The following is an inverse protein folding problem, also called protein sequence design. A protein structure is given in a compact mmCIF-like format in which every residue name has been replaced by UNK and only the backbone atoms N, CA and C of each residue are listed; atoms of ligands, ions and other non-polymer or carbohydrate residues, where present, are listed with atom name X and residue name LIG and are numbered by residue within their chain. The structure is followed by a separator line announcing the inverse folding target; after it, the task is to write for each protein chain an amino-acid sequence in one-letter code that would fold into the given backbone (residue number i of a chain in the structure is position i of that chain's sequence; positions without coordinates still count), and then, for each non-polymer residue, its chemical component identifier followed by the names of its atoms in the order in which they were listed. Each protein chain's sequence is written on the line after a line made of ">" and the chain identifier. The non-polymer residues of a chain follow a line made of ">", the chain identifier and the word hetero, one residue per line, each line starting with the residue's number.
data_IF_426985986757
#
_entry.id   IF_426985986757
#
_cell.length_a   1.000
_cell.length_b   1.000
_cell.length_c   1.000
_cell.angle_alpha   90.00
_cell.angle_beta   90.00
_cell.angle_gamma   90.00
#
_symmetry.space_group_name_H-M   'P 1'
#
loop_
_entity.id
_entity.type
_entity.pdbx_description
1 polymer ?
#
# COMPACT_ATOMS: atom_id res chain seq x y z
N UNK A 1 -26.51 -42.88 -64.86
CA UNK A 1 -25.40 -41.94 -64.21
C UNK A 1 -24.24 -42.12 -63.67
N UNK A 2 -22.96 -42.12 -63.87
CA UNK A 2 -22.40 -42.30 -62.46
C UNK A 2 -21.77 -40.89 -61.91
N UNK A 3 -21.88 -41.95 -60.21
CA UNK A 3 -20.81 -41.34 -59.64
C UNK A 3 -20.65 -40.15 -58.47
N UNK A 4 -20.50 -39.48 -57.41
CA UNK A 4 -19.34 -40.04 -56.34
C UNK A 4 -20.02 -40.09 -54.84
N UNK A 5 -19.47 -40.87 -54.16
CA UNK A 5 -19.12 -40.88 -52.62
C UNK A 5 -17.68 -39.99 -52.13
N UNK A 6 -18.25 -38.68 -51.10
CA UNK A 6 -17.16 -38.55 -50.48
C UNK A 6 -17.81 -38.40 -49.20
N UNK A 7 -16.35 -38.51 -47.76
CA UNK A 7 -16.60 -39.51 -46.74
C UNK A 7 -16.64 -38.23 -45.62
N UNK A 8 -16.87 -38.81 -44.41
CA UNK A 8 -16.86 -38.15 -42.99
C UNK A 8 -15.57 -38.44 -42.75
N UNK A 9 -14.69 -37.20 -42.09
CA UNK A 9 -13.99 -37.23 -41.06
C UNK A 9 -13.84 -35.75 -40.62
N UNK A 10 -14.48 -35.62 -39.72
CA UNK A 10 -14.40 -33.97 -38.87
C UNK A 10 -13.60 -34.64 -37.54
N UNK A 11 -12.61 -33.71 -37.75
CA UNK A 11 -11.19 -33.61 -36.67
C UNK A 11 -10.43 -32.50 -36.98
N UNK A 12 -11.18 -31.40 -36.34
CA UNK A 12 -10.22 -30.19 -36.24
C UNK A 12 -9.71 -29.82 -34.83
N UNK A 13 -8.96 -30.50 -34.29
CA UNK A 13 -7.99 -30.25 -33.30
C UNK A 13 -7.70 -28.50 -33.38
N UNK A 14 -7.21 -27.51 -32.14
CA UNK A 14 -6.47 -26.82 -31.73
C UNK A 14 -6.48 -25.54 -31.99
N UNK A 15 -7.08 -24.57 -30.79
CA UNK A 15 -7.58 -23.08 -30.59
C UNK A 15 -7.76 -22.89 -29.71
N UNK A 16 -7.16 -22.91 -28.52
CA UNK A 16 -8.02 -22.50 -27.43
C UNK A 16 -8.52 -20.70 -27.56
N UNK A 17 -9.34 -20.46 -27.49
CA UNK A 17 -10.23 -19.58 -27.57
C UNK A 17 -10.68 -19.25 -26.12
N UNK A 18 -10.07 -18.81 -25.29
CA UNK A 18 -10.59 -17.74 -24.23
C UNK A 18 -11.73 -18.04 -22.95
N UNK A 19 -11.37 -19.50 -22.54
CA UNK A 19 -12.45 -19.46 -21.24
C UNK A 19 -12.49 -17.91 -21.28
N UNK A 20 -14.16 -17.88 -21.06
CA UNK A 20 -14.82 -16.25 -20.75
C UNK A 20 -14.89 -16.50 -18.63
N UNK A 21 -13.50 -16.33 -18.32
CA UNK A 21 -13.47 -15.92 -17.04
C UNK A 21 -14.46 -14.26 -16.93
N UNK A 22 -15.11 -14.78 -16.11
CA UNK A 22 -16.73 -13.61 -15.76
C UNK A 22 -16.02 -12.22 -15.59
N UNK A 23 -16.23 -11.45 -16.38
CA UNK A 23 -16.01 -10.36 -15.79
C UNK A 23 -16.97 -9.75 -14.81
N UNK A 24 -15.92 -9.78 -13.94
CA UNK A 24 -16.11 -8.81 -12.35
C UNK A 24 -15.72 -7.95 -12.74
N UNK A 25 -16.87 -7.46 -13.71
CA UNK A 25 -16.96 -5.65 -13.55
C UNK A 25 -16.24 -4.84 -11.93
N UNK A 26 -15.23 -4.37 -12.04
CA UNK A 26 -14.65 -4.15 -10.94
C UNK A 26 -15.74 -2.89 -10.32
N UNK A 27 -16.27 -3.11 -9.51
CA UNK A 27 -17.38 -2.16 -8.92
C UNK A 27 -16.69 -0.74 -8.67
N UNK A 28 -17.51 -0.13 -9.24
CA UNK A 28 -16.36 1.72 -8.81
C UNK A 28 -16.54 1.86 -7.67
N UNK A 29 -16.97 1.56 -6.62
CA UNK A 29 -16.82 0.74 -5.42
C UNK A 29 -14.89 0.33 -4.53
N UNK A 30 -14.91 -0.25 -5.54
CA UNK A 30 -13.82 -1.05 -5.41
C UNK A 30 -12.38 -0.64 -5.37
N UNK A 31 -12.61 0.03 -7.33
CA UNK A 31 -12.02 1.63 -7.79
C UNK A 31 -11.47 2.22 -6.97
N UNK A 32 -13.02 2.79 -5.98
CA UNK A 32 -12.86 4.24 -5.15
C UNK A 32 -12.09 3.91 -4.32
N UNK A 33 -12.44 2.57 -3.32
CA UNK A 33 -11.25 2.15 -2.05
C UNK A 33 -10.22 2.03 -2.19
N UNK A 34 -9.38 1.83 -3.34
CA UNK A 34 -8.05 1.62 -3.91
C UNK A 34 -7.92 2.66 -4.03
N UNK A 35 -8.31 3.86 -4.88
CA UNK A 35 -8.23 4.85 -4.74
C UNK A 35 -8.31 6.07 -3.68
N UNK A 36 -8.62 5.85 -3.02
CA UNK A 36 -8.41 5.86 -1.30
C UNK A 36 -7.08 5.84 -0.76
N UNK A 37 -6.20 4.94 -1.33
CA UNK A 37 -4.98 4.33 -0.41
C UNK A 37 -4.57 5.06 -1.37
N UNK A 38 -4.21 4.96 -2.84
CA UNK A 38 -3.39 6.04 -3.14
C UNK A 38 -3.30 7.21 -4.30
N UNK A 39 -2.66 8.40 -3.99
CA UNK A 39 -2.66 9.56 -4.10
C UNK A 39 -2.52 9.69 -5.69
N UNK A 40 -3.15 10.97 -6.27
CA UNK A 40 -2.89 11.13 -7.46
C UNK A 40 -0.64 11.60 -7.53
N UNK A 41 -0.54 11.30 -7.03
CA UNK A 41 0.96 10.99 -7.16
C UNK A 41 1.75 9.54 -6.83
N UNK A 42 0.72 9.11 -6.63
CA UNK A 42 1.50 7.53 -6.21
C UNK A 42 1.73 6.79 -7.61
N UNK A 43 2.83 6.20 -7.59
CA UNK A 43 2.99 5.45 -9.10
C UNK A 43 2.29 3.88 -8.71
N UNK A 44 2.30 3.34 -10.43
CA UNK A 44 1.17 2.37 -9.95
C UNK A 44 1.73 1.28 -9.03
N UNK A 45 2.98 1.04 -9.20
CA UNK A 45 3.49 0.37 -8.30
C UNK A 45 4.06 0.67 -6.92
N UNK A 46 3.64 1.97 -6.50
CA UNK A 46 4.14 2.77 -4.97
C UNK A 46 2.25 2.40 -4.95
N UNK A 47 1.30 2.64 -5.20
CA UNK A 47 0.02 2.20 -5.30
C UNK A 47 -0.35 0.74 -5.06
N UNK A 48 0.31 -0.45 -5.69
CA UNK A 48 0.48 -2.02 -5.66
C UNK A 48 0.74 -2.24 -4.23
N UNK A 49 2.04 -1.76 -4.07
CA UNK A 49 2.93 -2.06 -2.94
C UNK A 49 2.19 -1.88 -1.52
N UNK A 50 1.13 -0.51 -1.55
CA UNK A 50 0.60 0.20 -0.56
C UNK A 50 -0.73 -0.64 -0.38
N UNK A 51 -1.64 -1.06 -1.45
CA UNK A 51 -2.31 -1.99 -0.73
C UNK A 51 -2.10 -3.72 -1.09
N UNK A 52 -0.82 -3.95 -0.88
CA UNK A 52 -0.47 -5.52 -0.84
C UNK A 52 0.93 -5.34 -0.16
N UNK A 53 1.30 -4.74 1.08
CA UNK A 53 2.20 -4.68 1.57
C UNK A 53 3.13 -6.40 2.63
N UNK A 54 2.09 -6.67 2.57
CA UNK A 54 2.99 -8.25 2.42
C UNK A 54 3.58 -9.29 1.59
N UNK A 55 3.65 -8.16 -0.06
CA UNK A 55 3.63 -9.07 -1.75
C UNK A 55 4.29 -7.89 -2.38
N UNK A 56 5.32 -7.24 -2.15
CA UNK A 56 5.53 -6.22 -3.48
C UNK A 56 5.94 -6.96 -4.62
N UNK A 57 6.53 -8.00 -4.33
CA UNK A 57 6.52 -8.93 -5.83
C UNK A 57 5.70 -9.30 -6.81
N UNK A 58 4.76 -9.29 -6.72
CA UNK A 58 3.25 -8.92 -7.09
C UNK A 58 3.27 -7.42 -7.56
N UNK A 59 3.94 -6.70 -7.40
CA UNK A 59 3.62 -5.24 -7.86
C UNK A 59 5.37 -4.82 -8.82
N UNK A 60 5.82 -5.76 -9.27
CA UNK A 60 6.70 -5.66 -10.39
C UNK A 60 8.38 -5.35 -9.25
N UNK A 61 8.10 -5.58 -8.20
CA UNK A 61 9.48 -5.19 -7.67
C UNK A 61 10.31 -6.60 -7.93
N UNK A 62 11.65 -6.33 -8.44
CA UNK A 62 12.23 -7.32 -9.01
C UNK A 62 12.94 -7.98 -7.13
N UNK A 63 12.94 -9.86 -7.76
CA UNK A 63 12.50 -10.42 -6.57
C UNK A 63 13.61 -10.31 -5.26
N UNK A 64 15.03 -9.70 -5.72
CA UNK A 64 15.64 -8.85 -4.74
C UNK A 64 15.33 -8.12 -3.94
N UNK A 65 14.75 -6.94 -4.77
CA UNK A 65 13.99 -5.61 -4.06
C UNK A 65 12.74 -6.37 -3.04
N UNK A 66 12.03 -6.77 -3.38
CA UNK A 66 11.01 -7.54 -3.07
C UNK A 66 11.18 -8.06 -1.90
N UNK A 67 12.38 -8.81 -1.29
CA UNK A 67 12.98 -9.43 -0.28
C UNK A 67 13.36 -8.40 0.74
N UNK A 68 14.32 -7.07 -0.11
CA UNK A 68 14.55 -6.54 1.07
C UNK A 68 13.57 -5.85 1.29
N UNK A 69 12.29 -5.70 0.37
CA UNK A 69 10.88 -4.37 0.96
C UNK A 69 10.49 -5.33 2.05
N UNK A 70 10.63 -6.94 1.36
CA UNK A 70 9.53 -7.60 2.76
C UNK A 70 10.41 -7.55 4.05
N UNK A 71 11.99 -7.52 3.97
CA UNK A 71 12.50 -7.79 5.10
C UNK A 71 12.36 -6.45 6.08
N UNK A 72 12.43 -4.99 5.62
CA UNK A 72 12.20 -3.49 5.94
C UNK A 72 10.86 -3.51 6.58
N UNK A 73 10.12 -4.54 5.91
CA UNK A 73 8.23 -4.32 6.07
C UNK A 73 8.14 -4.85 7.29
N UNK A 74 9.00 -5.75 7.20
CA UNK A 74 9.17 -6.99 8.61
C UNK A 74 9.33 -6.05 9.36
N UNK A 75 10.36 -6.05 9.74
CA UNK A 75 11.10 -5.13 10.46
C UNK A 75 10.50 -4.36 11.52
N UNK A 76 10.10 -3.19 10.31
CA UNK A 76 9.28 -2.13 10.57
C UNK A 76 7.92 -2.45 11.68
N UNK A 77 8.07 -3.46 11.39
CA UNK A 77 6.58 -4.15 11.96
C UNK A 77 6.65 -4.76 13.20
N UNK A 78 7.51 -6.07 13.44
CA UNK A 78 8.19 -6.11 14.55
C UNK A 78 9.18 -4.82 15.35
N UNK A 79 9.92 -4.27 15.00
CA UNK A 79 9.95 -2.83 15.85
C UNK A 79 8.65 -2.13 16.13
N UNK A 80 8.10 -1.87 15.04
CA UNK A 80 6.60 -1.38 15.98
C UNK A 80 5.87 -2.18 16.99
N UNK A 81 5.88 -3.52 17.19
CA UNK A 81 5.51 -4.18 17.70
C UNK A 81 5.93 -4.25 19.16
N UNK A 82 7.44 -3.95 19.26
CA UNK A 82 8.31 -4.32 20.47
C UNK A 82 8.50 -3.07 20.67
N UNK A 83 8.13 -1.66 20.17
CA UNK A 83 8.54 -0.45 20.65
C UNK A 83 7.20 -0.14 22.43
N UNK A 84 8.36 0.73 23.48
CA UNK A 84 7.25 0.91 24.31
C UNK A 84 6.16 2.15 24.25
N UNK A 85 5.35 1.65 24.79
CA UNK A 85 3.86 3.06 24.19
C UNK A 85 3.94 3.76 24.55
N UNK A 86 4.78 4.32 25.04
CA UNK A 86 5.28 6.04 25.21
C UNK A 86 5.97 6.33 24.22
N UNK A 87 6.72 5.33 23.00
CA UNK A 87 7.67 5.74 22.46
C UNK A 87 6.62 5.72 20.95
N UNK A 88 5.70 4.80 21.16
CA UNK A 88 4.86 4.74 19.83
C UNK A 88 3.65 6.14 20.08
N UNK A 89 3.73 6.89 21.11
CA UNK A 89 3.03 7.92 21.20
C UNK A 89 3.33 9.39 20.71
N UNK A 90 4.59 8.89 20.87
CA UNK A 90 5.72 10.25 20.24
C UNK A 90 5.62 10.27 19.08
N UNK A 91 6.03 8.67 18.58
CA UNK A 91 6.14 8.39 16.93
C UNK A 91 5.02 9.18 16.05
N UNK A 92 3.57 8.66 16.73
CA UNK A 92 2.27 8.90 16.14
C UNK A 92 2.05 10.84 15.95
N UNK A 93 2.80 11.46 17.52
CA UNK A 93 2.26 12.48 17.65
C UNK A 93 3.47 13.40 16.53
N UNK A 94 4.46 13.03 16.52
CA UNK A 94 5.64 13.16 15.56
C UNK A 94 5.25 13.11 14.08
N UNK A 95 4.70 12.08 13.46
CA UNK A 95 3.83 11.96 11.89
C UNK A 95 3.00 13.08 12.00
N UNK A 96 2.22 13.15 12.69
CA UNK A 96 0.69 14.20 13.23
C UNK A 96 1.41 15.82 13.04
N UNK A 97 2.53 15.62 13.67
CA UNK A 97 2.58 17.11 13.67
C UNK A 97 3.60 17.58 12.29
N UNK A 98 4.30 16.76 11.34
CA UNK A 98 4.39 16.69 10.15
C UNK A 98 3.59 16.86 8.88
N UNK A 99 2.47 16.11 9.41
CA UNK A 99 1.42 15.84 8.28
C UNK A 99 0.28 17.07 8.35
N UNK A 100 0.24 17.42 9.69
CA UNK A 100 -0.64 18.98 10.02
C UNK A 100 0.42 20.24 10.28
N UNK A 101 1.29 20.37 9.44
CA UNK A 101 1.92 21.46 10.14
C UNK A 101 2.14 22.55 11.25
N UNK A 102 2.02 21.38 12.45
CA UNK A 102 1.94 22.06 13.46
C UNK A 102 3.12 23.27 13.81
N UNK A 103 2.41 24.28 14.65
CA UNK A 103 3.91 25.32 15.19
C UNK A 103 5.25 24.30 16.07
N UNK A 104 6.34 25.04 15.62
CA UNK A 104 7.37 24.81 16.61
C UNK A 104 8.61 23.69 15.49
N UNK A 105 9.35 23.07 15.80
CA UNK A 105 10.45 22.29 15.40
C UNK A 105 9.88 20.78 15.46
N UNK A 106 9.31 19.86 14.72
CA UNK A 106 8.94 18.76 15.05
C UNK A 106 9.71 17.43 15.81
N UNK A 107 10.83 17.58 14.90
CA UNK A 107 12.31 16.99 15.28
C UNK A 107 12.57 17.75 16.77
N UNK A 108 12.82 18.58 17.25
CA UNK A 108 12.76 19.08 18.39
C UNK A 108 12.23 18.86 19.37
N UNK A 109 10.66 18.95 19.01
CA UNK A 109 9.52 18.16 20.35
C UNK A 109 9.21 16.86 20.25
N UNK A 110 9.88 15.70 19.39
CA UNK A 110 9.97 14.32 19.42
C UNK A 110 11.16 14.18 20.36
N UNK A 111 12.97 14.60 20.06
CA UNK A 111 13.54 14.26 21.15
C UNK A 111 13.30 14.85 22.88
N UNK A 112 12.41 16.38 22.67
CA UNK A 112 11.80 15.99 24.29
C UNK A 112 10.87 14.84 24.40
N UNK A 113 9.64 14.47 23.78
CA UNK A 113 9.19 13.65 24.03
C UNK A 113 9.95 12.38 24.67
N UNK A 114 10.95 11.98 24.07
CA UNK A 114 11.44 10.75 23.75
C UNK A 114 12.85 10.74 25.49
N UNK A 115 12.88 12.14 25.66
CA UNK A 115 13.25 12.35 27.40
C UNK A 115 12.95 12.58 28.34
N UNK A 116 11.13 12.52 27.98
CA UNK A 116 10.04 12.47 29.02
C UNK A 116 9.59 11.25 28.93
N UNK A 117 10.16 10.17 28.46
CA UNK A 117 8.95 9.29 27.79
C UNK A 117 7.84 9.14 27.93
N UNK A 118 7.60 9.84 26.52
CA UNK A 118 5.90 9.91 26.27
C UNK A 118 5.14 11.04 26.35
N UNK A 119 5.52 12.10 27.31
CA UNK A 119 5.08 13.45 27.10
C UNK A 119 5.55 14.69 26.31
N UNK A 120 5.22 14.44 25.13
CA UNK A 120 4.22 15.76 23.80
C UNK A 120 4.60 17.28 24.61
N UNK A 121 5.30 17.75 23.79
CA UNK A 121 5.53 19.40 24.36
C UNK A 121 4.38 20.27 23.74
N UNK A 122 3.17 20.26 24.23
CA UNK A 122 1.97 20.80 23.61
C UNK A 122 2.21 22.06 23.43
N UNK A 123 2.96 22.71 24.71
CA UNK A 123 3.65 24.35 24.56
C UNK A 123 4.18 25.08 23.79
N UNK A 124 5.02 23.84 22.85
CA UNK A 124 5.64 24.32 21.70
C UNK A 124 5.11 23.67 20.48
N UNK A 125 4.99 22.72 20.81
CA UNK A 125 4.58 21.73 19.30
C UNK A 125 3.05 20.92 19.38
N UNK A 126 2.00 21.85 18.67
CA UNK A 126 0.66 21.87 18.33
C UNK A 126 0.24 22.20 17.42
N UNK A 127 -1.11 22.18 16.93
CA UNK A 127 -2.21 22.46 16.03
C UNK A 127 -2.13 23.99 15.73
N UNK A 128 -1.63 24.02 14.49
CA UNK A 128 -2.22 25.73 14.33
C UNK A 128 -3.77 25.89 14.61
N UNK A 129 -3.88 27.36 15.82
CA UNK A 129 -5.24 27.44 15.60
C UNK A 129 -5.70 27.97 14.15
N UNK A 130 -6.50 27.35 13.22
CA UNK A 130 -6.96 27.95 12.01
C UNK A 130 -7.57 29.64 12.95
N UNK A 131 -7.22 30.09 12.07
CA UNK A 131 -7.85 31.68 12.26
C UNK A 131 -9.49 31.65 11.73
N UNK A 132 -10.16 32.08 12.34
CA UNK A 132 -11.50 32.36 11.51
C UNK A 132 -11.96 32.84 10.32
#
# INVERSE_FOLDING_TARGET
>A
MWVAVLALVGAGCGGGAHARASDTQPSATAVYLAQAQCGPNDSSISCCVKTHPGNPARCGATDLEAEDILLFARAAEELSRDLPEWKRACLEAYVQCQEDHWTGSCYDCFRYCEGQQGDWPRDKCRKRKGGH
#
